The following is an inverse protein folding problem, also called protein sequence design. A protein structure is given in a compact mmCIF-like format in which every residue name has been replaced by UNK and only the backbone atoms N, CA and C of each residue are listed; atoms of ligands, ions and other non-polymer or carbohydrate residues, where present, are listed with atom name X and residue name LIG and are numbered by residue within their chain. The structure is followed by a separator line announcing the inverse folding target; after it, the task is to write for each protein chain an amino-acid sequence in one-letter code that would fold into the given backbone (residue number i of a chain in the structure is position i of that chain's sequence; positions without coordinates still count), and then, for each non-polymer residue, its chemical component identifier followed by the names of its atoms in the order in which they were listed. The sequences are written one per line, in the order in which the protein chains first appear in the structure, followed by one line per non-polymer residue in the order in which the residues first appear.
data_IF_565843978210
#
_entry.id   IF_565843978210
#
_cell.length_a   1.000
_cell.length_b   1.000
_cell.length_c   1.000
_cell.angle_alpha   90.00
_cell.angle_beta   90.00
_cell.angle_gamma   90.00
#
_symmetry.space_group_name_H-M   'P 1'
#
loop_
_entity.id
_entity.type
_entity.pdbx_description
1 polymer ?
#
# COMPACT_ATOMS: atom_id res chain seq x y z
N UNK A 1 -42.63 -24.33 -17.90
CA UNK A 1 -42.41 -23.31 -16.48
C UNK A 1 -42.36 -23.57 -15.20
N UNK A 2 -40.93 -23.79 -15.34
CA UNK A 2 -40.26 -23.79 -13.49
C UNK A 2 -39.15 -23.08 -13.98
N UNK A 3 -38.55 -22.04 -13.37
CA UNK A 3 -37.53 -20.82 -13.66
C UNK A 3 -36.38 -21.65 -12.68
N UNK A 4 -34.94 -22.32 -13.53
CA UNK A 4 -33.82 -22.91 -12.54
C UNK A 4 -33.16 -21.52 -11.99
N UNK A 5 -33.38 -21.69 -10.41
CA UNK A 5 -32.81 -20.83 -9.61
C UNK A 5 -31.13 -21.05 -10.17
N UNK A 6 -30.69 -19.84 -10.50
CA UNK A 6 -28.92 -19.73 -10.06
C UNK A 6 -28.27 -19.94 -8.66
N UNK A 7 -27.90 -21.07 -8.27
CA UNK A 7 -27.30 -21.32 -6.68
C UNK A 7 -25.66 -20.50 -7.24
N UNK A 8 -26.17 -18.97 -6.48
CA UNK A 8 -24.36 -18.68 -6.62
C UNK A 8 -23.82 -19.30 -5.08
N UNK A 9 -22.50 -19.74 -5.28
CA UNK A 9 -21.77 -20.55 -4.50
C UNK A 9 -21.35 -18.99 -3.61
N UNK A 10 -21.66 -19.15 -1.89
CA UNK A 10 -21.18 -18.43 -1.01
C UNK A 10 -19.51 -18.86 -0.85
N UNK A 11 -19.40 -17.67 -1.58
CA UNK A 11 -17.91 -17.13 -1.68
C UNK A 11 -17.24 -16.92 -0.37
N UNK A 12 -17.87 -16.45 0.89
CA UNK A 12 -17.50 -16.53 1.51
C UNK A 12 -17.59 -17.65 3.11
N UNK A 13 -16.56 -18.44 2.49
CA UNK A 13 -16.03 -19.87 3.76
C UNK A 13 -15.71 -18.88 4.81
N UNK A 14 -15.99 -19.02 5.88
CA UNK A 14 -15.63 -18.61 7.57
C UNK A 14 -14.66 -19.21 7.91
N UNK A 15 -13.77 -18.87 7.74
CA UNK A 15 -12.43 -19.46 8.28
C UNK A 15 -12.92 -19.76 9.78
N UNK A 16 -12.40 -20.82 10.31
CA UNK A 16 -12.47 -21.48 11.67
C UNK A 16 -12.01 -20.13 12.27
N UNK A 17 -12.38 -19.58 13.88
CA UNK A 17 -11.69 -18.82 14.49
C UNK A 17 -10.25 -19.15 14.87
N UNK A 18 -9.03 -18.47 14.65
CA UNK A 18 -7.86 -18.45 14.77
C UNK A 18 -7.00 -18.04 15.99
N UNK A 19 -6.11 -18.69 17.11
CA UNK A 19 -6.14 -18.22 18.41
C UNK A 19 -4.65 -17.09 17.73
N UNK A 20 -5.04 -15.80 18.25
CA UNK A 20 -3.70 -15.14 17.97
C UNK A 20 -3.47 -14.33 19.22
N UNK A 21 -2.04 -14.55 19.71
CA UNK A 21 -1.38 -13.85 21.05
C UNK A 21 -1.03 -12.47 20.67
N UNK A 22 -1.72 -11.71 21.58
CA UNK A 22 -1.95 -10.71 21.69
C UNK A 22 -0.48 -9.64 21.90
N UNK A 23 -0.02 -10.37 22.84
CA UNK A 23 1.59 -9.95 23.61
C UNK A 23 2.48 -10.06 22.36
N UNK A 24 2.43 -10.98 21.38
CA UNK A 24 3.41 -11.28 20.21
C UNK A 24 3.16 -10.30 19.03
N UNK A 25 1.91 -10.01 18.75
CA UNK A 25 1.47 -8.84 17.90
C UNK A 25 2.22 -7.76 18.65
N UNK A 26 2.23 -7.13 19.33
CA UNK A 26 2.75 -5.72 19.70
C UNK A 26 3.93 -5.52 20.19
N UNK A 27 5.16 -7.19 20.89
CA UNK A 27 5.90 -7.06 20.71
C UNK A 27 7.32 -7.90 19.90
N UNK A 28 6.58 -8.71 18.44
CA UNK A 28 7.27 -9.58 17.64
C UNK A 28 6.77 -8.43 16.17
N UNK A 29 7.85 -7.82 15.71
CA UNK A 29 7.44 -7.49 14.37
C UNK A 29 6.76 -8.26 13.35
N UNK A 30 7.75 -9.54 13.69
CA UNK A 30 7.45 -10.62 11.99
C UNK A 30 5.93 -11.05 12.72
N UNK A 31 5.72 -11.46 13.75
CA UNK A 31 4.23 -12.10 14.09
C UNK A 31 2.96 -10.55 13.85
N UNK A 32 3.90 -9.43 14.33
CA UNK A 32 2.62 -8.60 13.54
C UNK A 32 2.31 -8.37 11.76
N UNK A 33 3.33 -8.94 11.39
CA UNK A 33 3.42 -8.93 9.54
C UNK A 33 2.47 -10.35 9.68
N UNK A 34 2.98 -11.57 10.16
CA UNK A 34 2.15 -12.64 9.70
C UNK A 34 1.01 -12.25 10.12
N UNK A 35 0.65 -11.84 11.18
CA UNK A 35 -0.92 -11.92 11.44
C UNK A 35 -1.32 -10.86 10.97
N UNK A 36 -0.90 -9.65 10.37
CA UNK A 36 -1.67 -9.06 9.43
C UNK A 36 -2.11 -9.30 8.08
N UNK A 37 -0.87 -10.14 7.51
CA UNK A 37 -0.70 -10.54 6.00
C UNK A 37 -2.19 -11.60 5.91
N UNK A 38 -2.30 -12.22 7.10
CA UNK A 38 -3.33 -13.72 6.99
C UNK A 38 -4.81 -12.93 7.37
N UNK A 39 -4.81 -11.90 8.07
CA UNK A 39 -5.73 -10.78 8.30
C UNK A 39 -6.53 -10.16 7.16
N UNK A 40 -5.71 -9.59 6.24
CA UNK A 40 -6.30 -9.34 5.21
C UNK A 40 -6.03 -10.08 3.99
N UNK A 41 -6.00 -11.39 4.03
CA UNK A 41 -5.70 -12.51 3.51
C UNK A 41 -4.62 -12.59 2.03
N UNK A 42 -3.57 -11.69 2.41
CA UNK A 42 -2.56 -11.49 1.46
C UNK A 42 -1.94 -12.39 1.50
N UNK A 43 -1.92 -13.57 0.18
CA UNK A 43 -1.21 -14.30 -0.11
C UNK A 43 -0.48 -14.24 -1.39
N UNK A 44 0.25 -15.36 -1.84
CA UNK A 44 1.48 -15.55 -3.35
C UNK A 44 0.56 -15.19 -4.43
N UNK A 45 -0.91 -15.15 -4.17
CA UNK A 45 -1.57 -15.15 -5.52
C UNK A 45 -1.71 -13.52 -5.60
N UNK A 46 -1.71 -13.11 -4.71
CA UNK A 46 -1.49 -11.74 -4.58
C UNK A 46 -0.72 -11.06 -5.03
N UNK A 47 0.46 -11.41 -4.36
CA UNK A 47 2.12 -11.14 -5.08
C UNK A 47 2.20 -11.37 -6.65
N UNK A 48 1.79 -12.01 -6.98
CA UNK A 48 1.47 -12.61 -8.18
C UNK A 48 0.90 -11.55 -9.18
N UNK A 49 -0.42 -11.36 -8.63
CA UNK A 49 -1.23 -10.69 -9.34
C UNK A 49 -0.74 -8.64 -9.46
N UNK A 50 0.07 -8.49 -7.84
CA UNK A 50 0.82 -7.49 -8.03
C UNK A 50 2.17 -7.21 -9.40
N UNK A 51 2.71 -8.83 -9.31
CA UNK A 51 3.85 -8.23 -9.98
C UNK A 51 3.79 -8.40 -11.67
N UNK A 52 2.53 -9.02 -12.02
CA UNK A 52 1.80 -9.25 -13.26
C UNK A 52 1.08 -8.11 -13.20
N UNK A 53 0.66 -6.75 -13.11
CA UNK A 53 -0.18 -5.85 -12.82
C UNK A 53 1.68 -4.87 -13.42
N UNK A 54 2.74 -4.92 -12.77
CA UNK A 54 3.39 -4.00 -13.06
C UNK A 54 3.70 -3.40 -14.62
N UNK A 55 3.78 -3.95 -15.49
CA UNK A 55 4.05 -3.28 -16.98
C UNK A 55 3.02 -2.55 -17.64
N UNK A 56 1.87 -2.57 -16.78
CA UNK A 56 0.50 -1.43 -16.84
C UNK A 56 0.90 -0.54 -16.28
N UNK A 57 0.81 -0.28 -14.54
CA UNK A 57 1.15 0.26 -13.62
C UNK A 57 2.19 1.36 -13.85
N UNK A 58 3.25 0.72 -14.13
CA UNK A 58 4.60 1.32 -13.80
C UNK A 58 4.82 2.84 -14.61
N UNK A 59 4.23 2.67 -16.07
CA UNK A 59 4.12 3.82 -16.64
C UNK A 59 3.29 4.89 -16.20
N UNK A 60 1.96 4.28 -15.70
CA UNK A 60 1.18 5.54 -15.05
C UNK A 60 1.45 6.14 -13.80
N UNK A 61 2.59 5.47 -12.69
CA UNK A 61 2.66 6.01 -11.72
C UNK A 61 3.15 7.69 -11.62
N UNK A 62 3.69 8.20 -12.57
CA UNK A 62 3.86 9.46 -12.45
C UNK A 62 2.14 10.52 -12.67
N UNK A 63 1.35 10.37 -13.62
CA UNK A 63 -0.07 10.71 -13.63
C UNK A 63 -0.94 10.09 -12.24
N UNK A 64 -0.35 9.22 -11.93
CA UNK A 64 -1.14 9.18 -10.59
C UNK A 64 -0.93 9.63 -9.38
N UNK A 65 0.39 9.94 -9.21
CA UNK A 65 1.00 10.67 -8.30
C UNK A 65 0.74 12.19 -8.06
N UNK A 66 0.71 12.70 -9.47
CA UNK A 66 0.18 13.99 -10.03
C UNK A 66 -1.14 14.68 -9.90
N UNK A 67 -2.07 12.90 -9.94
CA UNK A 67 -3.42 13.37 -9.61
C UNK A 67 -3.89 13.50 -8.18
N UNK A 68 -3.14 12.50 -7.15
CA UNK A 68 -2.92 13.01 -5.89
C UNK A 68 -2.28 13.76 -5.27
N UNK A 69 -1.44 14.64 -5.59
CA UNK A 69 -1.20 15.83 -4.73
C UNK A 69 -2.30 16.69 -5.69
N UNK A 70 -2.78 17.23 -7.06
CA UNK A 70 -4.02 17.99 -7.20
C UNK A 70 -4.73 17.72 -6.12
N UNK A 71 -5.22 16.50 -5.75
CA UNK A 71 -6.34 16.09 -4.84
C UNK A 71 -5.42 16.72 -3.33
N UNK A 72 -4.65 16.72 -2.82
CA UNK A 72 -4.36 17.13 -1.75
C UNK A 72 -4.07 18.56 -1.65
N UNK A 73 -4.05 19.22 -2.89
CA UNK A 73 -3.91 20.99 -2.68
C UNK A 73 -5.52 21.39 -3.25
N UNK A 74 -6.52 20.26 -3.56
CA UNK A 74 -7.69 21.17 -3.20
C UNK A 74 -8.09 21.47 -1.88
N UNK A 75 -7.62 20.86 -0.58
CA UNK A 75 -7.99 21.61 0.28
C UNK A 75 -6.83 22.33 1.06
N UNK A 76 -7.25 22.98 1.83
CA UNK A 76 -6.45 23.97 2.51
C UNK A 76 -5.21 23.60 3.80
N UNK A 77 -5.98 22.20 4.57
CA UNK A 77 -5.65 21.58 5.23
C UNK A 77 -4.98 20.96 5.09
N UNK A 78 -4.79 19.81 3.99
CA UNK A 78 -4.00 19.11 3.58
C UNK A 78 -2.79 19.66 2.92
N UNK A 79 -3.14 20.65 1.91
CA UNK A 79 -1.74 21.83 1.54
C UNK A 79 -0.93 22.07 2.32
N UNK A 80 -1.37 22.80 3.68
CA UNK A 80 -0.80 23.30 4.58
C UNK A 80 0.31 22.47 5.37
N UNK A 81 0.57 20.70 4.89
CA UNK A 81 1.46 19.76 5.78
C UNK A 81 2.35 19.24 5.07
N UNK A 82 2.61 20.72 3.69
CA UNK A 82 3.49 20.67 2.56
C UNK A 82 4.54 22.12 3.21
N UNK A 83 4.38 22.95 4.04
CA UNK A 83 4.72 23.91 4.52
C UNK A 83 5.74 23.73 5.41
N UNK A 84 5.50 21.77 6.29
CA UNK A 84 6.56 21.93 7.09
C UNK A 84 7.68 21.08 6.65
N UNK A 85 9.26 21.40 7.06
CA UNK A 85 10.36 20.91 6.63
C UNK A 85 9.99 19.16 6.43
N UNK A 86 10.13 17.99 5.50
CA UNK A 86 10.04 16.77 5.75
C UNK A 86 11.54 16.43 5.88
N UNK A 87 11.65 15.47 6.84
CA UNK A 87 12.92 14.47 6.97
C UNK A 87 13.35 14.16 5.88
N UNK A 88 15.01 14.80 5.78
CA UNK A 88 15.64 14.04 4.27
C UNK A 88 15.90 15.67 3.81
N UNK A 89 15.12 16.56 3.41
CA UNK A 89 14.71 17.52 2.74
C UNK A 89 15.53 18.72 3.17
N UNK A 90 16.35 19.12 2.39
CA UNK A 90 17.58 19.89 2.55
C UNK A 90 17.15 21.37 1.63
N UNK A 91 16.18 21.05 0.66
CA UNK A 91 16.00 22.66 -0.34
C UNK A 91 15.27 23.58 -0.02
N UNK A 92 14.39 24.52 -0.64
CA UNK A 92 13.78 25.71 -0.28
C UNK A 92 12.50 25.50 -0.06
N UNK A 93 11.64 25.57 0.71
CA UNK A 93 10.02 25.59 1.19
C UNK A 93 9.48 27.11 0.63
N UNK A 94 8.39 26.66 -0.10
CA UNK A 94 7.51 27.76 -0.17
C UNK A 94 7.15 28.47 0.75
N UNK A 95 7.60 30.12 0.86
CA UNK A 95 7.15 31.00 1.54
C UNK A 95 5.33 30.99 1.95
N UNK A 96 4.77 30.72 0.90
CA UNK A 96 3.16 31.11 1.68
C UNK A 96 2.70 29.68 0.40
N UNK A 97 1.43 29.43 1.29
CA UNK A 97 0.23 28.53 1.45
C UNK A 97 0.26 28.01 -0.23
N UNK A 98 -0.61 29.47 -1.42
CA UNK A 98 -0.32 29.62 -2.32
C UNK A 98 0.94 29.03 -3.46
N UNK A 99 1.87 29.30 -2.99
CA UNK A 99 2.97 29.05 -3.72
C UNK A 99 3.16 27.47 -3.65
N UNK A 100 2.38 26.70 -3.30
CA UNK A 100 3.08 25.23 -3.25
C UNK A 100 2.17 24.30 -4.28
N UNK A 101 2.93 24.02 -5.31
CA UNK A 101 2.43 23.45 -6.53
C UNK A 101 3.58 22.71 -7.10
N UNK A 102 3.21 21.46 -8.33
CA UNK A 102 3.98 20.89 -8.82
C UNK A 102 5.29 20.94 -8.72
N UNK A 103 5.58 22.31 -9.04
CA UNK A 103 7.04 22.74 -9.41
C UNK A 103 8.08 23.11 -8.11
N UNK A 104 7.03 23.21 -7.12
CA UNK A 104 7.94 23.29 -5.65
C UNK A 104 8.52 22.27 -5.46
N UNK A 105 10.06 22.56 -4.96
CA UNK A 105 11.42 21.70 -4.81
C UNK A 105 10.98 20.63 -3.32
N UNK A 106 9.94 21.02 -2.41
CA UNK A 106 9.79 19.97 -1.72
C UNK A 106 8.47 18.97 -1.94
N UNK A 107 8.15 19.54 -2.81
CA UNK A 107 6.76 18.84 -3.61
C UNK A 107 7.40 18.01 -4.71
N UNK A 108 8.74 18.25 -5.84
CA UNK A 108 9.10 17.16 -6.56
C UNK A 108 9.91 16.19 -5.38
N UNK A 109 10.63 16.61 -4.72
CA UNK A 109 11.31 15.54 -3.45
C UNK A 109 9.77 14.65 -3.10
N UNK A 110 8.95 15.41 -2.34
CA UNK A 110 8.03 13.88 -1.61
C UNK A 110 7.14 12.78 -2.68
N UNK A 111 6.92 13.56 -3.95
CA UNK A 111 6.61 12.67 -5.34
C UNK A 111 7.56 11.85 -5.84
N UNK A 112 8.81 12.11 -5.56
CA UNK A 112 9.93 11.19 -6.14
C UNK A 112 9.99 10.09 -5.17
N UNK A 113 9.85 9.85 -3.81
CA UNK A 113 10.06 9.23 -3.00
C UNK A 113 8.74 8.33 -3.32
N UNK A 114 7.65 9.31 -3.50
CA UNK A 114 6.23 8.43 -3.59
C UNK A 114 6.10 7.53 -5.06
N UNK A 115 6.24 7.63 -6.06
CA UNK A 115 6.59 7.25 -7.09
C UNK A 115 7.68 6.24 -7.16
N UNK A 116 8.90 6.08 -6.82
CA UNK A 116 9.52 5.02 -6.12
C UNK A 116 9.00 3.72 -5.32
N UNK A 117 8.37 4.34 -4.30
CA UNK A 117 7.72 3.62 -3.21
C UNK A 117 6.64 2.64 -3.66
N UNK A 118 5.57 3.53 -4.72
CA UNK A 118 4.55 2.72 -5.49
C UNK A 118 5.28 1.25 -6.71
N UNK A 119 6.33 1.79 -7.00
CA UNK A 119 6.64 1.00 -8.00
C UNK A 119 7.36 -0.11 -7.20
N UNK A 120 7.94 0.15 -5.95
CA UNK A 120 8.17 -1.03 -4.97
C UNK A 120 6.81 -1.69 -4.83
N UNK A 121 5.73 -1.33 -4.36
CA UNK A 121 4.74 -2.47 -3.98
C UNK A 121 4.12 -3.16 -4.92
N UNK A 122 4.65 -3.29 -6.48
CA UNK A 122 4.05 -3.85 -7.46
C UNK A 122 6.01 -4.72 -7.73
N UNK A 123 6.75 -4.49 -7.50
CA UNK A 123 8.12 -5.17 -7.81
C UNK A 123 8.92 -5.74 -6.01
N UNK A 124 7.97 -5.51 -5.61
CA UNK A 124 9.34 -6.51 -4.11
C UNK A 124 9.30 -7.48 -4.19
N UNK A 125 10.15 -8.38 -3.65
CA UNK A 125 10.28 -9.93 -3.47
C UNK A 125 9.53 -9.92 -1.93
N UNK A 126 8.38 -10.21 -2.17
CA UNK A 126 7.72 -10.25 -0.63
C UNK A 126 7.75 -11.65 0.55
N UNK A 127 9.09 -12.79 -0.21
CA UNK A 127 9.53 -13.37 0.27
C UNK A 127 10.82 -13.55 1.17
N UNK A 128 11.46 -12.20 0.77
CA UNK A 128 12.58 -11.32 1.60
C UNK A 128 11.94 -10.90 2.92
N UNK A 129 12.46 -11.35 4.10
CA UNK A 129 12.01 -11.50 5.20
C UNK A 129 11.83 -9.96 6.17
N UNK A 130 12.81 -8.94 5.04
CA UNK A 130 12.70 -7.63 5.32
C UNK A 130 11.63 -7.17 5.16
N UNK A 131 10.63 -7.12 4.18
CA UNK A 131 9.27 -7.19 3.54
C UNK A 131 8.03 -8.50 3.36
N UNK A 132 8.51 -9.62 4.03
CA UNK A 132 7.70 -10.58 3.87
C UNK A 132 7.11 -10.95 5.48
N UNK A 133 5.88 -11.34 5.36
CA UNK A 133 4.91 -12.17 5.89
C UNK A 133 5.55 -13.91 5.46
N UNK A 134 6.03 -14.29 6.41
CA UNK A 134 6.39 -15.53 6.53
C UNK A 134 4.77 -16.42 6.60
N UNK A 135 4.57 -16.84 5.27
CA UNK A 135 3.25 -17.69 4.91
C UNK A 135 3.50 -18.97 5.30
N UNK A 136 3.61 -19.59 6.37
CA UNK A 136 4.28 -20.56 7.09
C UNK A 136 2.95 -21.74 5.71
N UNK A 137 3.01 -22.09 4.51
CA UNK A 137 2.21 -23.20 4.00
C UNK A 137 2.01 -24.26 5.40
N UNK A 138 0.68 -24.45 6.01
CA UNK A 138 0.16 -25.51 6.58
C UNK A 138 0.28 -26.75 5.93
N UNK A 139 1.35 -27.06 5.46
CA UNK A 139 1.80 -28.29 5.19
C UNK A 139 0.95 -29.55 6.02
N UNK A 140 -0.49 -30.10 4.90
CA UNK A 140 -1.18 -31.24 5.99
C UNK A 140 -0.87 -32.49 6.22
N UNK A 141 -1.72 -32.75 6.88
CA UNK A 141 -2.43 -34.25 7.75
C UNK A 141 -0.71 -35.01 7.38
#
# INVERSE_FOLDING_TARGET
MIMGGAVYPSVYSISSMQHVDAHLVNTDLQARVDYLAKFIEFGPEDVEALHNATPVVKPLVGAAVDAVYEKLFSFDITRRIFMTRHTGFTGQLAEKLEDINHNSEQIKFRKDFLKVWVVKVFTADYNDPKVSPRVRLHGGH
#
